data_IF_757820425336
#
_entry.id   IF_757820425336
#
_cell.length_a   1.000
_cell.length_b   1.000
_cell.length_c   1.000
_cell.angle_alpha   90.00
_cell.angle_beta   90.00
_cell.angle_gamma   90.00
#
_symmetry.space_group_name_H-M   'P 1'
#
loop_
_entity.id
_entity.type
_entity.pdbx_description
1 polymer ?
#
# COMPACT_ATOMS: atom_id res chain seq x y z
N UNK A 1 -40.20 -64.51 34.84
CA UNK A 1 -38.81 -64.21 33.49
C UNK A 1 -39.21 -63.25 33.53
N UNK A 2 -38.32 -62.11 34.20
CA UNK A 2 -37.47 -61.56 34.07
C UNK A 2 -36.62 -60.50 33.63
N UNK A 3 -36.50 -58.97 33.90
CA UNK A 3 -35.76 -58.03 33.73
C UNK A 3 -36.60 -57.02 32.82
N UNK A 4 -36.31 -55.61 33.64
CA UNK A 4 -35.64 -54.75 34.39
C UNK A 4 -35.56 -53.79 34.39
N UNK A 5 -35.82 -53.01 35.71
CA UNK A 5 -35.47 -51.73 35.73
C UNK A 5 -34.19 -51.36 34.88
N UNK A 6 -34.62 -49.49 35.27
CA UNK A 6 -33.93 -48.34 35.67
C UNK A 6 -32.48 -48.44 34.71
N UNK A 7 -32.64 -46.55 35.27
CA UNK A 7 -31.33 -46.16 35.32
C UNK A 7 -30.29 -45.28 33.74
N UNK A 8 -30.63 -44.02 33.77
CA UNK A 8 -30.07 -43.48 34.02
C UNK A 8 -28.26 -43.08 33.65
N UNK A 9 -27.99 -42.84 32.51
CA UNK A 9 -26.97 -42.62 31.73
C UNK A 9 -26.32 -40.84 31.72
N UNK A 10 -25.81 -40.39 32.74
CA UNK A 10 -25.33 -39.18 33.01
C UNK A 10 -24.48 -38.62 31.79
N UNK A 11 -24.87 -37.24 31.27
CA UNK A 11 -23.74 -36.71 30.03
C UNK A 11 -22.09 -36.51 30.94
N UNK A 12 -21.53 -37.31 30.47
CA UNK A 12 -19.98 -36.99 30.38
C UNK A 12 -20.07 -36.36 29.88
N UNK A 13 -19.12 -34.96 29.78
CA UNK A 13 -18.33 -34.38 29.29
C UNK A 13 -16.99 -34.42 28.74
N UNK A 14 -16.89 -34.96 27.39
CA UNK A 14 -15.75 -35.17 26.76
C UNK A 14 -14.85 -34.17 26.65
N UNK A 15 -14.65 -33.61 27.44
CA UNK A 15 -13.09 -32.93 26.97
C UNK A 15 -11.77 -33.21 26.35
N UNK A 16 -12.37 -33.14 25.07
CA UNK A 16 -10.63 -33.34 24.13
C UNK A 16 -9.63 -32.96 25.04
N UNK A 17 -9.33 -33.67 25.65
CA UNK A 17 -7.61 -32.98 26.01
C UNK A 17 -6.48 -33.60 24.98
N UNK A 18 -6.41 -32.24 24.07
CA UNK A 18 -5.50 -31.94 23.11
C UNK A 18 -4.32 -32.42 24.23
N UNK A 19 -3.40 -33.39 23.29
CA UNK A 19 -2.46 -34.02 24.33
C UNK A 19 -1.22 -32.80 23.07
N UNK A 20 -0.59 -32.18 23.98
CA UNK A 20 0.00 -30.64 23.70
C UNK A 20 1.21 -31.51 22.93
N UNK A 21 1.77 -32.04 22.05
CA UNK A 21 3.10 -32.49 21.10
C UNK A 21 4.06 -31.38 20.68
N UNK A 22 5.33 -31.38 21.18
CA UNK A 22 6.25 -30.65 20.40
C UNK A 22 7.68 -30.84 20.68
N UNK A 23 8.76 -29.87 20.03
CA UNK A 23 9.90 -30.70 19.83
C UNK A 23 10.93 -29.49 20.57
N UNK A 24 11.85 -30.51 21.65
CA UNK A 24 13.01 -29.28 22.69
C UNK A 24 13.46 -28.55 21.09
N UNK A 25 13.76 -27.29 21.32
CA UNK A 25 14.45 -26.51 20.34
C UNK A 25 15.89 -27.11 20.67
N UNK A 26 16.31 -27.06 21.81
CA UNK A 26 17.84 -27.04 21.65
C UNK A 26 18.41 -28.69 21.75
N UNK A 27 17.37 -29.82 21.87
CA UNK A 27 18.16 -30.77 22.15
C UNK A 27 17.37 -31.97 20.63
N UNK A 28 15.95 -31.40 20.15
CA UNK A 28 15.25 -32.19 19.14
C UNK A 28 14.66 -33.43 19.93
N UNK A 29 14.00 -33.30 20.98
CA UNK A 29 13.38 -34.57 21.98
C UNK A 29 12.01 -34.18 22.16
N UNK A 30 11.57 -34.86 21.37
CA UNK A 30 10.25 -34.99 21.53
C UNK A 30 9.57 -34.91 22.60
N UNK A 31 8.75 -34.39 23.11
CA UNK A 31 7.77 -34.03 24.54
C UNK A 31 6.67 -34.09 24.39
N UNK A 32 5.47 -34.80 25.40
CA UNK A 32 4.23 -35.03 24.91
C UNK A 32 3.70 -34.36 26.51
N UNK A 33 2.64 -33.78 26.19
CA UNK A 33 1.60 -33.02 27.38
C UNK A 33 2.77 -31.93 27.60
N UNK A 34 2.16 -31.40 28.89
CA UNK A 34 2.49 -30.35 29.65
C UNK A 34 3.92 -30.41 30.50
N UNK A 35 4.98 -29.96 30.13
CA UNK A 35 6.41 -29.94 30.88
C UNK A 35 6.97 -28.87 30.78
N UNK A 36 7.15 -28.14 32.49
CA UNK A 36 7.84 -26.61 32.16
C UNK A 36 9.70 -26.97 31.51
N UNK A 37 10.01 -28.34 31.79
CA UNK A 37 11.40 -28.38 31.77
C UNK A 37 11.29 -29.57 30.21
N UNK A 38 12.63 -29.67 29.55
CA UNK A 38 13.04 -30.97 28.69
C UNK A 38 13.36 -31.65 29.69
N UNK A 39 12.69 -33.26 29.42
CA UNK A 39 13.35 -34.05 30.42
C UNK A 39 15.15 -34.80 30.06
N UNK A 40 15.44 -33.97 28.74
CA UNK A 40 16.75 -34.40 28.29
C UNK A 40 17.67 -33.55 28.41
N UNK A 41 17.57 -32.25 28.27
CA UNK A 41 19.01 -31.29 28.10
C UNK A 41 18.57 -30.48 29.30
N UNK A 42 16.71 -30.25 30.40
CA UNK A 42 16.58 -29.25 31.21
C UNK A 42 16.29 -28.03 30.79
N UNK A 43 16.38 -27.69 30.00
CA UNK A 43 15.61 -26.27 29.53
C UNK A 43 14.65 -26.39 29.79
N UNK A 44 14.47 -25.18 30.35
CA UNK A 44 13.15 -24.61 31.12
C UNK A 44 12.40 -23.80 29.87
N UNK A 45 10.74 -24.22 29.55
CA UNK A 45 10.17 -23.62 28.78
C UNK A 45 9.18 -22.49 29.20
N UNK A 46 9.54 -21.26 28.79
CA UNK A 46 8.54 -20.49 29.07
C UNK A 46 7.71 -20.04 28.23
N UNK A 47 6.50 -20.56 28.72
CA UNK A 47 5.45 -20.40 27.64
C UNK A 47 4.52 -18.82 28.10
N UNK A 48 5.06 -17.68 27.62
CA UNK A 48 4.50 -16.87 28.06
C UNK A 48 2.73 -16.87 27.30
N UNK A 49 2.03 -16.67 27.91
CA UNK A 49 0.46 -16.39 27.28
C UNK A 49 0.41 -14.85 27.04
N UNK A 50 0.37 -15.29 25.69
CA UNK A 50 0.41 -14.21 24.70
C UNK A 50 -1.11 -13.89 24.62
N UNK A 51 -1.38 -12.86 25.52
CA UNK A 51 -2.67 -12.09 25.66
C UNK A 51 -3.64 -11.51 23.96
N UNK A 52 -4.46 -12.24 23.84
CA UNK A 52 -5.24 -11.77 22.22
C UNK A 52 -5.88 -10.64 22.58
N UNK A 53 -5.43 -9.76 21.71
CA UNK A 53 -6.49 -8.73 21.10
C UNK A 53 -7.14 -8.53 20.36
N UNK A 54 -8.35 -7.70 20.64
CA UNK A 54 -9.28 -7.67 19.27
C UNK A 54 -8.97 -6.36 18.32
N UNK A 55 -8.81 -6.53 17.19
CA UNK A 55 -8.60 -5.25 16.68
C UNK A 55 -9.72 -4.36 15.93
N UNK A 56 -9.41 -2.87 16.60
CA UNK A 56 -10.51 -2.12 16.96
C UNK A 56 -11.68 -1.69 15.62
N UNK A 57 -10.83 -2.03 14.11
CA UNK A 57 -11.18 -1.50 12.85
C UNK A 57 -11.96 -2.66 12.25
N UNK A 58 -11.61 -3.85 12.57
CA UNK A 58 -12.40 -5.33 11.89
C UNK A 58 -12.83 -6.09 12.80
N UNK A 59 -12.76 -5.99 13.92
CA UNK A 59 -12.62 -7.20 15.67
C UNK A 59 -12.44 -8.13 15.26
N UNK A 60 -10.91 -8.63 14.19
CA UNK A 60 -10.80 -9.26 14.03
C UNK A 60 -9.56 -9.49 15.20
N UNK A 61 -9.61 -11.20 15.88
CA UNK A 61 -8.91 -11.27 17.28
C UNK A 61 -7.06 -11.39 16.68
N UNK A 62 -6.60 -10.88 17.08
CA UNK A 62 -4.88 -10.43 16.70
C UNK A 62 -3.73 -10.63 18.04
N UNK A 63 -2.74 -11.36 17.96
CA UNK A 63 -1.93 -11.33 19.10
C UNK A 63 -1.08 -10.07 19.07
N UNK A 64 -1.01 -9.90 20.97
CA UNK A 64 -1.27 -8.80 21.90
C UNK A 64 0.29 -8.03 21.22
N UNK A 65 0.79 -9.10 20.47
CA UNK A 65 2.34 -8.17 19.95
C UNK A 65 2.69 -7.76 18.28
N UNK A 66 1.45 -7.46 17.71
CA UNK A 66 1.16 -7.69 16.47
C UNK A 66 1.03 -5.71 16.28
N UNK A 67 1.73 -5.17 15.49
CA UNK A 67 1.67 -3.91 15.34
C UNK A 67 1.05 -3.43 14.29
N UNK A 68 0.51 -4.46 13.52
CA UNK A 68 -0.19 -4.08 12.02
C UNK A 68 -1.34 -5.60 12.00
N UNK A 69 -2.69 -5.64 11.93
CA UNK A 69 -3.66 -6.06 11.85
C UNK A 69 -3.52 -7.15 10.81
N UNK A 70 -3.24 -8.23 10.52
CA UNK A 70 -3.45 -9.25 9.31
C UNK A 70 -4.72 -9.60 8.52
N UNK A 71 -5.56 -8.95 9.04
CA UNK A 71 -6.99 -9.00 8.37
C UNK A 71 -7.25 -7.50 7.93
N UNK A 72 -6.81 -6.41 7.96
CA UNK A 72 -7.06 -5.46 7.46
C UNK A 72 -5.93 -4.30 7.20
N UNK A 73 -5.09 -4.61 7.63
CA UNK A 73 -3.99 -3.93 7.02
C UNK A 73 -3.48 -2.85 7.37
N UNK A 74 -4.57 -2.28 9.13
CA UNK A 74 -3.99 -1.06 9.90
C UNK A 74 -2.91 -1.22 10.97
N UNK A 75 -2.82 -0.41 11.23
CA UNK A 75 -2.01 -0.49 12.45
C UNK A 75 -2.23 -0.19 13.50
N UNK A 76 -2.36 -1.23 14.63
CA UNK A 76 -2.98 -1.67 15.75
C UNK A 76 -2.14 -0.16 16.78
N UNK A 77 -2.08 0.32 16.94
CA UNK A 77 -1.77 1.87 17.67
C UNK A 77 -2.20 1.93 19.05
N UNK A 78 -1.67 1.02 20.17
CA UNK A 78 -2.16 0.97 21.44
C UNK A 78 -1.36 2.19 22.66
N UNK A 79 -0.70 3.60 21.89
CA UNK A 79 -0.70 4.33 22.33
C UNK A 79 -1.27 5.68 22.35
N UNK A 80 -2.38 5.90 23.13
CA UNK A 80 -2.51 7.56 23.17
C UNK A 80 -1.64 8.91 23.26
N UNK A 81 -1.56 9.25 23.00
CA UNK A 81 -0.75 10.26 23.14
C UNK A 81 -2.17 11.65 23.98
N UNK A 82 -2.02 12.40 25.15
CA UNK A 82 -2.80 12.97 25.84
C UNK A 82 -2.18 14.16 25.08
N UNK A 83 -3.84 14.93 25.28
CA UNK A 83 -3.95 16.75 24.30
C UNK A 83 -2.98 18.03 25.59
N UNK A 84 -1.97 17.96 25.27
CA UNK A 84 -1.64 19.42 25.70
C UNK A 84 -2.47 20.33 25.53
N UNK A 85 -3.23 21.01 26.47
CA UNK A 85 -3.70 22.41 26.10
C UNK A 85 -3.19 23.70 26.02
N UNK A 86 -3.55 24.56 24.97
CA UNK A 86 -2.62 25.92 24.59
C UNK A 86 -2.85 26.70 24.94
N UNK A 87 -1.78 27.94 25.38
CA UNK A 87 -1.77 28.98 26.10
C UNK A 87 -2.56 30.05 25.41
N UNK A 88 -3.84 30.77 25.73
CA UNK A 88 -4.36 32.01 25.55
C UNK A 88 -3.13 33.27 25.01
N UNK A 89 -4.01 33.94 23.54
CA UNK A 89 -2.76 34.74 24.08
C UNK A 89 -3.22 36.42 24.65
N UNK A 90 -2.22 37.02 25.22
CA UNK A 90 -2.66 38.33 25.60
C UNK A 90 -3.14 39.28 25.08
N UNK A 91 -4.02 40.48 25.76
CA UNK A 91 -4.72 41.70 25.09
C UNK A 91 -3.45 42.91 24.68
N UNK A 92 -3.91 43.43 23.74
CA UNK A 92 -2.98 44.76 23.10
C UNK A 92 -3.91 45.61 24.01
N UNK A 93 -2.90 46.91 23.72
CA UNK A 93 -2.99 48.28 24.80
C UNK A 93 -3.60 49.11 23.32
N UNK A 94 -4.46 50.29 24.13
CA UNK A 94 -5.27 50.97 23.27
C UNK A 94 -4.86 52.26 22.64
N UNK A 95 -5.16 53.17 20.96
CA UNK A 95 -4.25 54.01 20.79
C UNK A 95 -4.58 55.07 21.49
N UNK A 96 -3.83 56.14 21.62
CA UNK A 96 -4.11 57.27 21.77
C UNK A 96 -4.49 58.14 21.15
N UNK A 97 -5.90 59.26 21.75
CA UNK A 97 -7.02 60.18 20.76
C UNK A 97 -5.88 61.38 20.41
N UNK A 98 -6.50 62.20 19.47
CA UNK A 98 -5.24 63.32 18.92
C UNK A 98 -5.43 64.87 19.01
N UNK A 99 -4.68 65.75 19.52
CA UNK A 99 -4.82 66.90 19.62
C UNK A 99 -5.38 67.67 18.27
N UNK A 100 -5.99 68.36 19.21
CA UNK A 100 -6.53 70.00 18.08
C UNK A 100 -5.95 70.79 17.85
N UNK A 101 -6.63 71.13 16.91
CA UNK A 101 -6.47 72.60 15.94
C UNK A 101 -5.70 73.93 16.94
N UNK A 102 -4.96 74.78 16.23
CA UNK A 102 -5.57 76.53 16.10
C UNK A 102 -3.83 77.28 16.08
N UNK A 103 -3.89 78.94 15.41
CA UNK A 103 -3.98 78.73 14.02
C UNK A 103 -2.85 80.42 13.98
N UNK A 104 -2.79 81.04 12.83
CA UNK A 104 -1.48 81.01 11.86
C UNK A 104 -0.86 82.71 11.84
N UNK A 105 0.35 83.05 11.87
CA UNK A 105 0.82 83.82 11.56
C UNK A 105 1.99 84.32 10.85
N UNK A 106 1.84 84.81 9.95
CA UNK A 106 2.61 85.56 8.99
C UNK A 106 3.58 85.48 8.60
N UNK A 107 3.75 85.29 7.26
CA UNK A 107 5.24 85.09 6.36
C UNK A 107 5.98 86.91 5.94
N UNK A 108 7.37 86.38 6.05
CA UNK A 108 7.96 87.21 5.22
C UNK A 108 8.42 86.57 3.55
N UNK A 109 8.99 87.55 2.94
CA UNK A 109 8.77 86.82 1.20
C UNK A 109 10.24 86.28 0.81
N UNK A 110 10.06 86.33 -0.19
CA UNK A 110 10.91 85.33 -1.00
C UNK A 110 12.64 85.82 -1.05
N UNK A 111 13.32 84.61 -0.56
CA UNK A 111 14.53 84.01 -1.19
C UNK A 111 14.90 83.19 -2.49
N UNK A 112 15.54 83.30 -3.44
CA UNK A 112 15.79 83.10 -4.83
C UNK A 112 16.20 81.42 -4.95
N UNK A 113 15.82 81.16 -6.07
CA UNK A 113 15.37 79.55 -6.33
C UNK A 113 16.91 78.39 -6.34
N UNK A 114 16.36 77.72 -5.26
CA UNK A 114 17.53 76.96 -4.90
C UNK A 114 17.89 75.94 -6.52
N UNK A 115 18.98 75.43 -7.20
CA UNK A 115 18.98 74.20 -8.38
C UNK A 115 18.03 73.56 -8.04
N UNK A 116 17.78 72.44 -9.03
CA UNK A 116 16.95 71.04 -9.02
C UNK A 116 17.29 70.63 -8.07
N UNK A 117 16.24 69.75 -7.21
CA UNK A 117 17.23 68.58 -6.51
C UNK A 117 16.79 67.40 -7.76
N UNK A 118 18.33 66.54 -7.71
CA UNK A 118 18.07 65.40 -8.53
C UNK A 118 17.36 64.20 -7.52
N UNK A 119 16.39 63.16 -8.67
CA UNK A 119 15.58 62.56 -7.51
C UNK A 119 16.55 61.91 -6.75
N UNK A 120 16.38 61.15 -5.04
CA UNK A 120 17.07 60.59 -4.44
C UNK A 120 16.74 59.09 -4.97
N UNK A 121 18.00 58.39 -5.13
CA UNK A 121 17.69 56.99 -4.89
C UNK A 121 17.97 56.13 -3.80
N UNK A 122 16.85 55.72 -4.54
CA UNK A 122 16.25 54.70 -2.94
C UNK A 122 17.24 53.48 -2.35
N UNK A 123 17.92 53.92 -1.06
CA UNK A 123 18.29 53.50 -0.56
C UNK A 123 18.69 51.63 -0.08
N UNK A 124 20.00 51.17 -0.16
CA UNK A 124 19.98 49.88 -0.19
C UNK A 124 19.44 49.18 0.61
N UNK A 125 19.04 49.69 1.87
CA UNK A 125 18.66 48.97 2.96
C UNK A 125 16.66 49.14 2.94
N UNK A 126 16.09 50.01 2.40
CA UNK A 126 14.84 49.69 2.13
C UNK A 126 14.54 48.95 0.85
N UNK A 127 15.42 48.44 -0.30
CA UNK A 127 15.36 47.70 -1.15
C UNK A 127 15.34 46.50 -0.77
N UNK A 128 16.10 45.72 0.66
CA UNK A 128 16.20 45.05 1.50
C UNK A 128 15.09 44.28 2.26
N UNK A 129 14.66 45.49 2.27
CA UNK A 129 13.50 45.35 3.24
C UNK A 129 12.10 45.08 2.54
N UNK A 130 11.81 45.90 1.51
CA UNK A 130 10.80 45.41 0.76
C UNK A 130 11.06 43.77 0.41
N UNK A 131 12.30 43.35 -0.35
CA UNK A 131 12.38 42.12 -0.61
C UNK A 131 11.68 40.88 0.17
N UNK A 132 12.65 41.16 1.36
CA UNK A 132 12.07 40.38 2.59
C UNK A 132 10.85 40.45 2.74
N UNK A 133 9.90 41.38 2.78
CA UNK A 133 8.81 41.61 2.86
C UNK A 133 7.75 40.76 1.66
N UNK A 134 8.00 40.81 0.48
CA UNK A 134 7.76 40.27 -0.89
C UNK A 134 7.76 38.43 -0.52
N UNK A 135 9.23 38.05 -0.18
CA UNK A 135 9.42 36.85 0.18
C UNK A 135 8.43 35.93 1.09
N UNK A 136 8.21 36.98 1.95
CA UNK A 136 6.93 36.60 3.17
C UNK A 136 5.94 35.78 2.86
N UNK A 137 5.06 37.28 1.79
CA UNK A 137 3.97 36.99 1.52
C UNK A 137 3.71 36.50 0.15
N UNK A 138 5.00 35.64 -0.95
CA UNK A 138 5.12 34.32 -1.44
C UNK A 138 5.41 33.03 -0.85
N UNK A 139 6.13 32.96 -0.04
CA UNK A 139 6.02 32.26 1.57
C UNK A 139 4.64 31.72 1.67
N UNK A 140 4.06 32.83 2.41
CA UNK A 140 2.43 32.19 2.50
C UNK A 140 1.39 31.63 1.91
N UNK A 141 1.59 32.42 0.22
CA UNK A 141 1.29 32.11 -1.08
C UNK A 141 1.09 30.51 -1.13
N UNK A 142 2.65 29.96 -1.07
CA UNK A 142 3.44 29.00 -1.07
C UNK A 142 2.45 27.51 -0.77
N UNK A 143 2.42 28.08 0.82
CA UNK A 143 1.96 26.97 1.73
C UNK A 143 0.32 27.19 1.70
N UNK A 144 -0.77 28.10 1.24
CA UNK A 144 -1.81 27.86 0.90
C UNK A 144 -2.12 27.54 -0.65
N UNK A 145 -0.95 27.01 -1.26
CA UNK A 145 -1.19 26.20 -2.87
C UNK A 145 -0.66 24.96 -2.32
N UNK A 146 0.36 24.35 -1.33
CA UNK A 146 0.77 23.25 -1.14
C UNK A 146 -0.33 22.48 -0.18
N UNK A 147 -0.28 23.27 0.30
CA UNK A 147 -1.83 22.77 1.37
C UNK A 147 -2.80 21.75 0.89
N UNK A 148 -3.79 22.17 0.18
CA UNK A 148 -4.74 21.54 -0.62
C UNK A 148 -4.35 20.53 -1.60
N UNK A 149 -3.31 20.77 -2.23
CA UNK A 149 -2.52 19.05 -3.05
C UNK A 149 -1.67 18.32 -2.37
N UNK A 150 -1.54 18.77 -1.10
CA UNK A 150 -1.22 17.47 -0.26
C UNK A 150 -2.62 16.60 0.00
N UNK A 151 -3.68 17.36 0.47
CA UNK A 151 -4.60 16.32 0.81
C UNK A 151 -5.36 15.99 -0.55
N UNK A 152 -5.40 16.90 -1.58
CA UNK A 152 -5.82 15.70 -2.59
C UNK A 152 -5.08 14.63 -2.85
N UNK A 153 -3.29 14.89 -2.28
CA UNK A 153 -2.41 13.64 -2.75
C UNK A 153 -2.93 12.45 -1.89
N UNK A 154 -2.74 12.55 -0.60
CA UNK A 154 -3.48 12.00 0.32
C UNK A 154 -4.88 11.17 0.21
N UNK A 155 -5.59 11.64 -0.49
CA UNK A 155 -7.28 11.31 -0.83
C UNK A 155 -7.21 10.16 -1.86
N UNK A 156 -6.11 10.62 -2.64
CA UNK A 156 -6.14 9.60 -4.19
C UNK A 156 -4.64 8.87 -3.60
N UNK A 157 -4.21 8.36 -2.31
CA UNK A 157 -3.41 7.89 -1.92
C UNK A 157 -1.98 7.33 -2.55
N UNK A 158 -1.55 8.81 -3.09
CA UNK A 158 -0.57 9.52 -4.23
C UNK A 158 0.82 9.61 -2.63
N UNK A 159 2.02 8.73 -2.84
CA UNK A 159 3.18 8.81 -2.17
C UNK A 159 3.29 10.64 -1.82
N UNK A 160 3.90 10.85 -0.74
CA UNK A 160 4.21 12.34 -0.58
C UNK A 160 5.21 12.32 0.29
N UNK A 161 5.84 11.18 0.60
CA UNK A 161 7.41 10.59 1.67
C UNK A 161 8.26 11.84 1.06
N UNK A 162 8.86 12.30 -0.39
CA UNK A 162 10.06 13.03 -0.21
C UNK A 162 9.15 14.40 -0.17
N UNK A 163 8.28 14.51 -0.33
CA UNK A 163 7.44 16.00 -0.60
C UNK A 163 7.11 16.31 0.90
N UNK A 164 7.20 15.48 1.62
CA UNK A 164 7.03 15.70 3.52
C UNK A 164 8.28 16.27 3.96
N UNK A 165 9.32 15.93 3.21
CA UNK A 165 10.80 16.08 4.18
C UNK A 165 10.97 17.06 3.26
N UNK A 166 10.99 18.25 2.14
CA UNK A 166 10.65 19.16 2.05
C UNK A 166 10.12 20.46 2.83
N UNK A 167 8.77 20.12 2.89
CA UNK A 167 8.06 21.05 3.56
C UNK A 167 8.73 21.13 5.10
N UNK A 168 9.04 19.87 6.16
CA UNK A 168 9.96 20.14 7.22
C UNK A 168 10.80 20.76 6.78
N UNK A 169 12.11 21.05 6.00
CA UNK A 169 13.12 21.60 5.80
C UNK A 169 12.55 23.19 5.56
N UNK A 170 11.53 23.19 5.20
CA UNK A 170 11.43 25.09 4.92
C UNK A 170 10.43 25.30 5.60
N UNK A 171 9.41 24.89 6.82
CA UNK A 171 9.59 24.66 7.99
C UNK A 171 10.60 25.41 9.41
N UNK A 172 12.00 24.46 9.23
CA UNK A 172 12.88 24.47 9.51
C UNK A 172 13.29 26.01 9.69
N UNK A 173 13.56 26.32 8.08
CA UNK A 173 14.23 27.38 7.80
C UNK A 173 13.49 28.88 7.91
N UNK A 174 12.24 28.48 7.80
CA UNK A 174 11.30 30.15 8.04
C UNK A 174 11.86 29.91 9.95
N UNK A 175 11.52 29.07 10.90
CA UNK A 175 12.07 29.22 12.47
C UNK A 175 13.04 30.19 12.39
N UNK A 176 14.36 29.52 11.48
CA UNK A 176 15.32 30.15 11.91
C UNK A 176 15.42 31.71 11.35
N UNK A 177 14.31 32.34 10.45
CA UNK A 177 14.31 33.48 9.67
C UNK A 177 15.19 33.78 8.56
N UNK A 178 15.37 32.47 7.91
CA UNK A 178 16.06 32.23 6.76
C UNK A 178 14.84 32.45 5.50
N UNK A 179 14.29 33.49 4.82
CA UNK A 179 13.24 33.34 4.35
C UNK A 179 13.29 32.85 2.78
N UNK A 180 14.30 33.49 2.68
CA UNK A 180 14.96 32.92 0.99
C UNK A 180 14.78 31.21 0.37
N UNK A 181 15.54 30.91 1.71
CA UNK A 181 16.35 29.36 1.51
C UNK A 181 14.38 28.90 1.36
N UNK A 182 13.64 29.51 2.82
CA UNK A 182 12.64 28.60 3.17
C UNK A 182 11.39 28.86 1.32
N UNK A 183 11.40 29.82 0.85
CA UNK A 183 10.85 30.13 -0.13
C UNK A 183 11.31 28.82 -1.55
N UNK A 184 12.44 29.01 -1.44
CA UNK A 184 12.85 28.51 -2.70
C UNK A 184 12.61 26.52 -2.50
N UNK A 185 13.32 26.19 -1.01
CA UNK A 185 12.79 25.02 -0.33
C UNK A 185 10.68 24.83 -0.92
N UNK A 186 10.21 25.48 -1.03
CA UNK A 186 8.35 25.67 -0.93
C UNK A 186 7.95 25.69 -2.62
N UNK A 187 9.37 26.33 -3.13
CA UNK A 187 8.80 26.27 -4.66
C UNK A 187 9.10 24.74 -5.01
N UNK A 188 10.20 24.38 -4.96
CA UNK A 188 10.69 22.70 -4.89
C UNK A 188 9.55 21.98 -4.54
N UNK A 189 9.01 21.93 -3.57
CA UNK A 189 8.17 21.16 -2.86
C UNK A 189 6.85 21.23 -3.63
N UNK A 190 6.16 22.37 -4.03
CA UNK A 190 5.14 22.65 -5.00
C UNK A 190 5.30 21.77 -6.41
N UNK A 191 6.30 22.05 -6.97
CA UNK A 191 6.71 21.89 -8.17
C UNK A 191 6.71 19.79 -8.35
N UNK A 192 7.44 19.19 -7.04
CA UNK A 192 7.78 18.18 -7.09
C UNK A 192 6.11 17.69 -6.36
N UNK A 193 5.25 17.77 -5.75
CA UNK A 193 4.22 17.85 -5.52
C UNK A 193 3.03 17.82 -6.82
N UNK A 194 3.26 18.77 -7.47
CA UNK A 194 2.40 19.08 -8.39
C UNK A 194 2.76 17.89 -10.01
N UNK A 195 4.25 17.78 -10.31
CA UNK A 195 4.82 16.48 -10.94
C UNK A 195 4.40 15.30 -10.19
N UNK A 196 4.60 14.59 -9.14
CA UNK A 196 3.80 13.42 -8.64
C UNK A 196 2.59 12.85 -9.08
N UNK A 197 1.56 14.11 -8.71
CA UNK A 197 0.40 14.44 -8.76
C UNK A 197 0.04 14.28 -10.62
N UNK A 198 0.99 14.78 -11.28
CA UNK A 198 0.66 14.91 -13.08
C UNK A 198 0.97 13.42 -13.00
N UNK A 199 2.32 12.85 -13.28
CA UNK A 199 2.73 11.36 -13.22
C UNK A 199 1.58 10.08 -12.89
N UNK A 200 1.14 10.35 -11.68
CA UNK A 200 -0.17 9.62 -11.57
C UNK A 200 -1.27 9.27 -12.19
N UNK A 201 -2.07 11.21 -12.10
CA UNK A 201 -2.84 11.23 -13.33
C UNK A 201 -2.67 10.57 -14.85
N UNK A 202 -1.79 10.86 -15.15
CA UNK A 202 -0.82 10.27 -16.61
C UNK A 202 -1.13 8.83 -16.79
N UNK A 203 -0.72 8.12 -15.61
CA UNK A 203 -0.96 6.83 -15.37
C UNK A 203 -2.58 6.51 -15.28
N UNK A 204 -3.42 6.83 -14.42
CA UNK A 204 -4.58 6.73 -14.53
C UNK A 204 -5.32 7.11 -15.65
N UNK A 205 -5.39 8.19 -16.31
CA UNK A 205 -5.61 7.99 -17.84
C UNK A 205 -5.26 7.05 -18.87
N UNK A 206 -3.97 6.72 -19.05
CA UNK A 206 -3.60 5.87 -19.29
C UNK A 206 -4.15 4.37 -19.61
N UNK A 207 -4.08 3.84 -18.36
CA UNK A 207 -5.40 2.96 -18.15
C UNK A 207 -6.39 3.00 -18.58
N UNK A 208 -6.92 4.19 -18.00
CA UNK A 208 -8.66 4.25 -18.34
C UNK A 208 -8.61 4.43 -19.84
N UNK A 209 -7.79 4.62 -20.86
CA UNK A 209 -7.63 4.70 -22.34
C UNK A 209 -8.09 2.88 -22.85
N UNK A 210 -6.77 2.50 -22.33
CA UNK A 210 -6.86 0.83 -22.17
C UNK A 210 -8.25 0.29 -21.82
N UNK A 211 -8.91 0.76 -20.88
CA UNK A 211 -10.07 0.08 -20.23
C UNK A 211 -11.09 0.47 -21.25
N UNK A 212 -10.80 1.80 -22.24
CA UNK A 212 -12.73 1.97 -23.06
C UNK A 212 -11.75 1.57 -24.09
N UNK A 213 -10.60 1.19 -25.02
CA UNK A 213 -10.80 0.28 -26.06
C UNK A 213 -10.85 -0.92 -26.09
N UNK A 214 -10.81 -1.52 -24.76
CA UNK A 214 -11.61 -2.48 -24.63
C UNK A 214 -13.07 -2.67 -24.58
N UNK A 215 -13.68 -1.79 -23.62
CA UNK A 215 -15.26 -1.78 -23.73
C UNK A 215 -15.83 -1.32 -25.26
N UNK A 216 -15.00 -0.43 -25.90
CA UNK A 216 -15.75 -0.28 -26.92
C UNK A 216 -15.37 -1.66 -28.39
N UNK A 217 -14.29 -2.21 -27.85
CA UNK A 217 -14.22 -3.70 -28.75
C UNK A 217 -15.23 -4.85 -28.02
N UNK A 218 -15.83 -4.60 -26.65
CA UNK A 218 -16.73 -5.20 -26.38
C UNK A 218 -17.91 -4.83 -27.36
N UNK A 219 -18.05 -3.94 -27.99
CA UNK A 219 -19.57 -3.36 -28.38
C UNK A 219 -20.48 -2.92 -26.79
N UNK A 220 -19.66 -2.17 -25.92
CA UNK A 220 -20.12 -1.66 -24.66
C UNK A 220 -20.56 -0.10 -25.13
N UNK A 221 -21.45 0.59 -24.51
CA UNK A 221 -21.44 2.35 -24.40
C UNK A 221 -19.81 2.36 -23.76
N UNK A 222 -19.29 3.26 -24.72
CA UNK A 222 -18.10 3.58 -24.08
C UNK A 222 -18.07 5.15 -23.98
N UNK A 223 -19.11 5.80 -24.63
CA UNK A 223 -18.85 7.48 -24.64
C UNK A 223 -18.85 8.22 -23.63
N UNK A 224 -19.11 7.98 -22.34
CA UNK A 224 -18.82 8.28 -21.09
C UNK A 224 -17.54 8.07 -20.68
N UNK A 225 -16.75 7.10 -21.02
CA UNK A 225 -15.62 6.99 -20.50
C UNK A 225 -14.52 7.70 -21.23
N UNK A 226 -14.87 7.80 -22.64
CA UNK A 226 -14.49 8.83 -23.82
C UNK A 226 -14.24 10.27 -23.34
N UNK A 227 -15.63 10.77 -22.87
CA UNK A 227 -16.13 11.69 -22.27
C UNK A 227 -15.03 12.28 -20.80
N UNK A 228 -15.12 11.45 -20.02
CA UNK A 228 -14.33 11.24 -18.61
C UNK A 228 -12.33 11.66 -19.23
N UNK A 229 -12.33 11.06 -20.02
CA UNK A 229 -10.46 10.82 -20.59
C UNK A 229 -10.37 12.14 -20.92
N UNK A 230 -11.23 12.71 -22.13
CA UNK A 230 -10.78 13.88 -22.62
C UNK A 230 -10.90 15.05 -21.81
N UNK A 231 -12.03 15.04 -20.85
CA UNK A 231 -12.44 15.94 -19.98
C UNK A 231 -10.71 15.86 -18.77
N UNK A 232 -10.91 15.27 -18.18
CA UNK A 232 -9.74 14.71 -17.56
C UNK A 232 -7.87 15.26 -18.14
N UNK A 233 -7.92 15.37 -19.47
CA UNK A 233 -6.67 15.89 -20.47
C UNK A 233 -6.63 17.44 -20.23
N UNK A 234 -8.16 17.91 -20.39
CA UNK A 234 -8.25 19.44 -20.48
C UNK A 234 -8.37 19.91 -19.05
N UNK A 235 -8.80 19.09 -17.92
CA UNK A 235 -8.30 19.85 -16.70
C UNK A 235 -6.59 19.66 -16.11
N UNK A 236 -6.42 18.75 -16.47
CA UNK A 236 -4.60 18.11 -16.22
C UNK A 236 -4.15 19.54 -16.73
N UNK A 237 -4.41 20.28 -18.40
CA UNK A 237 -3.98 21.24 -19.10
C UNK A 237 -4.36 22.27 -18.58
N UNK A 238 -4.94 22.91 -17.46
CA UNK A 238 -5.63 23.76 -16.91
C UNK A 238 -4.83 23.63 -15.18
N UNK A 239 -4.34 22.63 -14.81
CA UNK A 239 -3.75 22.16 -13.63
C UNK A 239 -4.56 22.50 -12.60
N UNK A 240 -5.56 22.12 -13.34
CA UNK A 240 -7.23 21.56 -12.35
C UNK A 240 -7.18 20.14 -11.85
N UNK A 241 -5.91 20.00 -10.81
CA UNK A 241 -5.60 18.57 -10.38
C UNK A 241 -6.81 17.63 -9.72
N UNK A 242 -7.73 18.49 -8.92
CA UNK A 242 -8.90 17.91 -8.16
C UNK A 242 -9.90 17.18 -9.21
N UNK A 243 -10.81 18.30 -10.39
CA UNK A 243 -11.32 17.76 -10.89
C UNK A 243 -10.79 16.71 -12.29
N UNK A 244 -9.31 16.76 -12.63
CA UNK A 244 -8.83 15.75 -13.10
C UNK A 244 -9.03 14.07 -12.70
N UNK A 245 -8.23 14.38 -11.81
CA UNK A 245 -8.50 13.42 -10.48
C UNK A 245 -10.06 12.38 -10.66
N UNK A 246 -11.09 13.76 -10.05
CA UNK A 246 -12.38 12.92 -10.34
C UNK A 246 -12.63 12.34 -11.30
N UNK A 247 -12.38 12.98 -12.34
CA UNK A 247 -13.10 12.09 -14.04
C UNK A 247 -12.24 11.33 -13.96
N UNK A 248 -11.28 10.90 -13.87
CA UNK A 248 -10.30 9.78 -13.91
C UNK A 248 -11.07 9.08 -13.32
N UNK A 249 -11.12 9.06 -12.16
CA UNK A 249 -11.88 8.23 -11.21
C UNK A 249 -12.66 7.46 -11.49
N UNK A 250 -14.09 8.50 -12.18
CA UNK A 250 -15.23 8.47 -12.23
C UNK A 250 -15.03 7.48 -13.82
N UNK A 251 -14.40 7.78 -14.77
CA UNK A 251 -14.36 7.14 -16.01
C UNK A 251 -13.65 5.53 -15.40
N UNK A 252 -12.93 5.55 -14.61
CA UNK A 252 -12.25 4.07 -14.05
C UNK A 252 -13.58 3.57 -13.33
N UNK A 253 -14.31 3.84 -12.87
CA UNK A 253 -15.37 2.78 -12.15
C UNK A 253 -16.35 2.41 -12.68
N UNK A 254 -16.97 3.13 -13.78
CA UNK A 254 -17.70 2.90 -15.20
C UNK A 254 -16.99 2.02 -16.15
N UNK A 255 -15.62 1.94 -16.24
CA UNK A 255 -15.10 1.53 -17.13
C UNK A 255 -14.83 -0.25 -16.62
N UNK A 256 -14.24 -0.61 -15.15
CA UNK A 256 -14.40 -1.35 -14.56
C UNK A 256 -15.72 -2.45 -14.37
N UNK A 257 -16.85 -1.48 -14.39
CA UNK A 257 -18.18 -2.07 -14.65
C UNK A 257 -18.81 -2.66 -16.15
N UNK A 258 -17.65 -2.12 -17.00
CA UNK A 258 -18.02 -2.79 -18.35
C UNK A 258 -16.90 -3.70 -18.22
N UNK A 259 -15.62 -3.47 -18.47
CA UNK A 259 -14.90 -4.44 -18.40
C UNK A 259 -14.27 -5.52 -17.51
N UNK A 260 -15.16 -5.78 -16.47
CA UNK A 260 -14.43 -6.35 -15.10
C UNK A 260 -14.69 -7.88 -15.75
N UNK A 261 -15.74 -8.03 -16.61
CA UNK A 261 -15.88 -9.50 -17.36
C UNK A 261 -14.76 -9.98 -17.90
N UNK A 262 -13.64 -8.75 -18.87
CA UNK A 262 -12.79 -8.96 -19.25
C UNK A 262 -11.34 -9.30 -18.88
N UNK A 263 -11.52 -8.25 -17.34
CA UNK A 263 -9.93 -8.30 -17.04
C UNK A 263 -9.68 -9.93 -15.83
N UNK A 264 -11.08 -10.22 -15.33
CA UNK A 264 -11.46 -11.80 -14.75
C UNK A 264 -10.81 -12.69 -15.63
N UNK A 265 -11.69 -12.45 -16.82
CA UNK A 265 -10.95 -13.71 -18.32
C UNK A 265 -9.42 -13.48 -18.22
N UNK A 266 -9.04 -12.70 -18.70
CA UNK A 266 -8.13 -12.26 -18.48
C UNK A 266 -6.84 -12.96 -17.68
N UNK A 267 -7.07 -12.40 -16.20
CA UNK A 267 -6.61 -12.77 -14.92
C UNK A 267 -6.55 -14.32 -15.02
N UNK A 268 -7.41 -14.91 -15.30
CA UNK A 268 -8.08 -16.75 -14.84
C UNK A 268 -6.74 -17.45 -16.43
N UNK A 269 -6.76 -16.52 -17.61
CA UNK A 269 -6.12 -17.07 -19.09
C UNK A 269 -4.51 -16.72 -18.42
N UNK A 270 -4.21 -15.81 -17.94
CA UNK A 270 -3.01 -16.15 -18.09
C UNK A 270 -2.56 -16.88 -16.43
N UNK A 271 -3.56 -16.73 -15.36
CA UNK A 271 -3.25 -17.55 -14.06
C UNK A 271 -2.98 -19.41 -15.00
N UNK A 272 -3.88 -19.74 -15.51
CA UNK A 272 -4.09 -21.03 -16.51
C UNK A 272 -2.50 -20.89 -16.85
N UNK A 273 -2.34 -20.18 -17.55
CA UNK A 273 -0.79 -20.03 -18.64
C UNK A 273 0.49 -20.66 -17.75
N UNK A 274 0.63 -19.73 -16.94
CA UNK A 274 1.30 -19.83 -15.87
C UNK A 274 1.31 -20.90 -14.89
N UNK A 275 0.58 -21.62 -14.89
CA UNK A 275 -0.07 -22.42 -14.15
C UNK A 275 0.69 -24.28 -14.77
N UNK A 276 0.51 -24.21 -16.05
CA UNK A 276 0.55 -25.13 -17.06
C UNK A 276 2.19 -25.23 -17.37
N UNK A 277 2.80 -23.71 -17.35
CA UNK A 277 4.04 -23.77 -17.58
C UNK A 277 5.13 -24.17 -16.61
N UNK A 278 4.57 -24.00 -15.11
CA UNK A 278 4.76 -24.34 -13.95
C UNK A 278 4.83 -26.00 -13.76
N UNK A 279 3.72 -26.52 -14.30
CA UNK A 279 3.32 -27.81 -14.38
C UNK A 279 4.07 -29.01 -14.82
N UNK A 280 4.79 -28.07 -16.19
CA UNK A 280 5.40 -28.49 -17.15
C UNK A 280 7.00 -28.49 -16.31
N UNK A 281 7.59 -28.17 -15.64
CA UNK A 281 8.63 -28.21 -15.03
C UNK A 281 8.50 -29.55 -14.65
N UNK A 282 7.39 -29.73 -13.79
CA UNK A 282 7.53 -31.36 -12.73
C UNK A 282 7.04 -31.96 -13.79
N UNK A 283 7.02 -32.35 -14.74
CA UNK A 283 6.86 -33.25 -16.10
C UNK A 283 5.17 -34.01 -15.53
N UNK A 284 3.97 -32.65 -15.33
CA UNK A 284 3.14 -33.34 -15.07
C UNK A 284 2.14 -33.28 -16.14
N UNK A 285 1.40 -34.23 -16.56
CA UNK A 285 0.30 -34.18 -18.03
C UNK A 285 -0.42 -32.85 -18.35
N UNK A 286 -0.15 -31.86 -18.90
CA UNK A 286 -0.69 -31.03 -18.86
C UNK A 286 -1.62 -31.02 -20.67
N UNK A 287 -1.46 -31.86 -21.18
CA UNK A 287 -2.43 -31.68 -22.58
C UNK A 287 -3.59 -31.51 -22.99
N UNK A 288 -4.71 -31.85 -21.82
CA UNK A 288 -6.11 -31.45 -21.70
C UNK A 288 -6.22 -29.86 -21.51
N UNK A 289 -5.32 -29.28 -20.36
CA UNK A 289 -5.53 -28.16 -19.98
C UNK A 289 -4.63 -27.24 -20.90
N UNK A 290 -3.53 -27.52 -21.85
CA UNK A 290 -3.17 -26.92 -22.95
C UNK A 290 -4.29 -26.50 -23.93
N UNK A 291 -4.74 -27.98 -24.40
CA UNK A 291 -6.15 -27.58 -25.24
C UNK A 291 -7.04 -26.61 -24.92
N UNK A 292 -7.46 -26.43 -23.62
CA UNK A 292 -8.54 -25.48 -22.78
C UNK A 292 -8.18 -24.21 -22.87
N UNK A 293 -6.55 -24.47 -23.07
CA UNK A 293 -5.81 -22.71 -22.64
C UNK A 293 -6.03 -22.42 -24.24
N UNK A 294 -6.02 -23.01 -25.47
CA UNK A 294 -6.18 -22.65 -27.13
C UNK A 294 -7.37 -22.52 -26.89
N UNK A 295 -8.15 -23.01 -26.67
CA UNK A 295 -9.73 -22.60 -27.22
C UNK A 295 -9.92 -21.40 -26.43
N UNK A 296 -9.52 -20.95 -24.98
CA UNK A 296 -10.10 -19.97 -24.36
C UNK A 296 -9.29 -19.00 -24.70
N UNK A 297 -7.66 -18.97 -25.65
CA UNK A 297 -7.20 -17.85 -26.82
C UNK A 297 -8.14 -17.57 -27.83
N UNK A 298 -8.53 -18.76 -28.36
CA UNK A 298 -8.96 -18.38 -29.61
C UNK A 298 -10.56 -17.35 -29.42
N UNK A 299 -11.46 -18.02 -28.59
CA UNK A 299 -12.66 -17.15 -27.77
C UNK A 299 -12.03 -15.82 -27.77
N UNK A 300 -11.01 -15.28 -26.54
CA UNK A 300 -10.48 -14.28 -26.66
C UNK A 300 -10.43 -13.61 -27.83
N UNK A 301 -9.62 -14.00 -28.38
CA UNK A 301 -9.29 -13.28 -30.33
C UNK A 301 -10.59 -13.23 -30.71
N UNK A 302 -11.70 -13.49 -30.52
CA UNK A 302 -13.04 -13.67 -31.01
C UNK A 302 -13.94 -12.66 -30.14
N UNK A 303 -13.21 -12.21 -28.99
CA UNK A 303 -14.23 -11.17 -28.24
C UNK A 303 -15.22 -11.92 -27.37
N UNK A 304 -15.14 -13.38 -27.28
CA UNK A 304 -16.01 -14.37 -26.13
C UNK A 304 -15.37 -14.37 -24.32
N UNK A 305 -14.88 -12.85 -23.99
CA UNK A 305 -14.61 -13.35 -22.71
C UNK A 305 -14.78 -13.92 -21.74
N UNK A 306 -16.05 -14.53 -21.81
CA UNK A 306 -17.18 -14.86 -20.62
C UNK A 306 -17.08 -16.81 -21.27
N UNK A 307 -16.29 -17.32 -22.35
CA UNK A 307 -16.26 -18.33 -22.85
C UNK A 307 -14.51 -18.57 -22.26
N UNK A 308 -13.96 -17.83 -22.99
CA UNK A 308 -12.68 -17.57 -22.48
C UNK A 308 -12.01 -18.19 -20.70
N UNK A 309 -12.81 -17.40 -20.29
CA UNK A 309 -13.07 -17.22 -18.43
C UNK A 309 -13.30 -18.24 -18.25
N UNK A 310 -14.49 -19.52 -19.00
CA UNK A 310 -15.23 -20.38 -18.05
C UNK A 310 -14.15 -21.53 -18.32
N UNK A 311 -13.38 -21.22 -19.64
CA UNK A 311 -12.56 -22.69 -20.65
C UNK A 311 -11.02 -22.51 -19.59
N UNK A 312 -10.98 -20.85 -19.60
CA UNK A 312 -9.11 -21.33 -18.36
C UNK A 312 -9.63 -21.57 -16.99
N UNK A 313 -10.52 -21.12 -16.63
CA UNK A 313 -11.44 -22.32 -15.13
C UNK A 313 -11.19 -23.58 -15.10
N UNK A 314 -11.66 -24.34 -16.25
CA UNK A 314 -12.10 -25.41 -16.45
C UNK A 314 -10.89 -26.01 -16.46
N UNK A 315 -9.59 -25.62 -17.38
CA UNK A 315 -8.74 -25.65 -17.60
C UNK A 315 -7.60 -26.08 -16.19
N UNK A 316 -7.78 -25.16 -15.51
CA UNK A 316 -7.51 -25.21 -14.15
C UNK A 316 -7.80 -26.07 -13.05
N UNK A 317 -8.86 -26.28 -13.05
CA UNK A 317 -9.27 -27.36 -12.43
C UNK A 317 -9.27 -28.69 -13.03
N UNK A 318 -8.61 -29.39 -13.96
CA UNK A 318 -8.11 -30.29 -14.50
C UNK A 318 -6.70 -30.44 -13.95
N UNK A 319 -6.12 -29.18 -13.77
CA UNK A 319 -4.69 -29.61 -13.18
C UNK A 319 -4.64 -29.83 -12.01
N UNK A 320 -5.83 -28.84 -11.31
CA UNK A 320 -5.93 -29.39 -9.38
C UNK A 320 -6.33 -30.59 -8.91
N UNK A 321 -6.81 -31.56 -10.30
CA UNK A 321 -6.88 -32.67 -9.68
C UNK A 321 -5.78 -33.67 -9.87
N UNK A 322 -4.82 -33.00 -10.66
CA UNK A 322 -3.43 -34.20 -10.62
C UNK A 322 -2.54 -33.69 -9.93
N UNK A 323 -2.45 -32.39 -9.64
CA UNK A 323 -1.19 -31.39 -8.87
C UNK A 323 -1.03 -32.24 -7.29
N UNK A 324 -2.34 -32.39 -6.24
CA UNK A 324 -1.99 -33.13 -4.92
C UNK A 324 -0.77 -34.42 -4.58
N UNK A 325 -0.83 -35.16 -5.86
CA UNK A 325 -0.23 -36.24 -5.57
C UNK A 325 1.15 -36.12 -6.48
N UNK A 326 1.34 -35.13 -7.23
CA UNK A 326 2.63 -34.85 -8.01
C UNK A 326 3.18 -34.09 -7.11
N UNK A 327 2.88 -32.81 -6.31
CA UNK A 327 3.18 -32.14 -5.40
C UNK A 327 3.57 -32.76 -4.01
N UNK A 328 2.87 -33.67 -3.59
CA UNK A 328 3.28 -34.96 -2.51
C UNK A 328 4.73 -35.55 -2.38
N UNK A 329 4.93 -35.52 -4.02
CA UNK A 329 5.89 -36.56 -4.11
C UNK A 329 6.93 -36.10 -4.38
N UNK A 330 6.84 -34.74 -5.10
CA UNK A 330 8.01 -33.75 -5.15
C UNK A 330 8.59 -33.08 -3.95
N UNK A 331 7.39 -32.44 -2.88
CA UNK A 331 8.07 -32.29 -1.54
C UNK A 331 8.23 -33.20 -0.88
N UNK A 332 8.19 -34.88 -1.40
CA UNK A 332 9.60 -35.70 -0.80
C UNK A 332 10.66 -35.35 -1.25
N UNK A 333 10.87 -35.65 -2.46
CA UNK A 333 11.98 -35.66 -3.06
C UNK A 333 13.16 -34.18 -3.02
N UNK A 334 12.48 -33.48 -2.57
CA UNK A 334 13.03 -32.08 -1.89
C UNK A 334 12.98 -31.46 -0.18
N UNK A 335 12.18 -32.90 0.49
CA UNK A 335 13.58 -33.64 1.25
C UNK A 335 13.89 -33.94 1.67
N UNK A 336 14.45 -35.29 0.82
CA UNK A 336 15.56 -36.05 0.75
C UNK A 336 16.87 -35.11 0.27
N UNK A 337 16.68 -33.94 -1.00
CA UNK A 337 18.08 -33.37 -1.20
C UNK A 337 18.11 -32.08 -0.48
N UNK A 338 17.42 -32.11 0.46
CA UNK A 338 17.60 -30.88 1.56
C UNK A 338 19.14 -31.88 2.67
N UNK A 339 18.58 -33.01 2.33
CA UNK A 339 19.25 -34.04 3.82
C UNK A 339 20.29 -34.11 3.10
N UNK A 340 20.83 -34.36 1.73
CA UNK A 340 22.06 -34.66 1.37
C UNK A 340 22.49 -33.09 1.22
N UNK A 341 22.19 -32.11 0.90
CA UNK A 341 23.26 -30.85 1.13
C UNK A 341 23.89 -30.20 2.32
N UNK A 342 22.45 -30.83 3.21
CA UNK A 342 23.05 -30.56 4.96
C UNK A 342 24.22 -31.68 5.20
N UNK A 343 24.32 -32.91 4.65
CA UNK A 343 25.31 -33.64 4.86
C UNK A 343 26.37 -33.52 4.46
N UNK A 344 26.52 -32.68 3.45
CA UNK A 344 27.74 -32.04 2.51
C UNK A 344 28.34 -30.87 3.03
N UNK A 345 27.59 -30.38 4.13
CA UNK A 345 27.68 -29.07 4.59
C UNK A 345 27.58 -27.77 3.92
N UNK A 346 26.01 -27.72 3.31
CA UNK A 346 26.25 -26.80 2.47
C UNK A 346 25.14 -25.71 3.34
N UNK A 347 24.99 -24.61 3.39
CA UNK A 347 24.11 -23.42 3.53
C UNK A 347 22.99 -24.14 3.05
N UNK A 348 21.69 -24.33 4.07
CA UNK A 348 20.54 -25.06 3.47
C UNK A 348 19.35 -24.32 4.07
N UNK A 349 19.79 -23.02 4.99
CA UNK A 349 18.84 -22.08 5.51
C UNK A 349 17.74 -21.56 4.93
N UNK A 350 17.72 -21.15 3.91
CA UNK A 350 16.94 -20.69 2.50
C UNK A 350 15.91 -21.59 2.26
N UNK A 351 16.82 -22.98 2.02
CA UNK A 351 16.10 -24.21 1.59
C UNK A 351 14.90 -24.35 1.96
N UNK A 352 15.36 -24.61 3.80
CA UNK A 352 14.70 -24.97 5.13
C UNK A 352 13.47 -24.31 4.70
N UNK A 353 13.83 -22.44 4.76
CA UNK A 353 12.30 -21.97 4.66
C UNK A 353 11.19 -22.27 3.81
N UNK A 354 11.98 -22.10 2.21
CA UNK A 354 11.14 -22.25 1.41
C UNK A 354 10.18 -23.61 1.74
N UNK A 355 11.29 -25.07 2.29
CA UNK A 355 9.97 -26.15 2.20
C UNK A 355 9.50 -26.07 3.41
N UNK A 356 9.96 -25.72 4.53
CA UNK A 356 8.28 -25.23 5.38
C UNK A 356 7.34 -24.33 4.72
N UNK A 357 7.77 -23.66 3.76
CA UNK A 357 6.44 -22.98 3.58
C UNK A 357 5.73 -23.36 2.92
N UNK A 358 6.50 -24.35 1.67
CA UNK A 358 6.05 -24.96 1.10
C UNK A 358 4.60 -26.28 1.29
N UNK A 359 5.04 -26.83 2.64
CA UNK A 359 4.61 -27.77 3.15
C UNK A 359 3.13 -27.34 3.93
N UNK A 360 3.06 -26.09 4.79
CA UNK A 360 2.18 -25.43 5.13
C UNK A 360 1.20 -24.77 4.07
N UNK A 361 1.36 -24.51 3.02
CA UNK A 361 0.81 -24.16 1.78
C UNK A 361 -0.18 -25.80 1.27
N UNK A 362 0.51 -26.50 1.53
CA UNK A 362 0.21 -28.09 1.19
C UNK A 362 -0.78 -28.11 1.78
N UNK A 363 -0.60 -28.47 2.78
CA UNK A 363 -1.93 -28.29 4.32
C UNK A 363 -2.93 -28.17 4.26
N UNK A 364 -3.11 -26.98 3.57
CA UNK A 364 -4.28 -25.48 3.14
C UNK A 364 -4.68 -25.67 2.02
N UNK A 365 -4.15 -27.02 1.21
CA UNK A 365 -4.84 -27.26 0.01
C UNK A 365 -4.32 -26.06 -0.97
N UNK A 366 -3.17 -25.00 -1.08
CA UNK A 366 -3.07 -23.84 -1.90
C UNK A 366 -2.02 -24.92 -2.60
N UNK A 367 -2.44 -26.03 -3.79
CA UNK A 367 -1.68 -26.23 -4.30
C UNK A 367 -0.59 -25.14 -5.45
N UNK A 368 -1.15 -24.36 -5.93
CA UNK A 368 -0.38 -23.33 -7.10
C UNK A 368 1.05 -22.97 -5.98
N UNK A 369 0.71 -22.41 -5.03
CA UNK A 369 1.88 -21.80 -4.08
C UNK A 369 3.02 -22.87 -3.58
N UNK A 370 2.64 -24.27 -3.35
CA UNK A 370 3.61 -24.77 -3.11
C UNK A 370 4.27 -25.17 -4.43
N UNK A 371 3.61 -25.00 -5.53
CA UNK A 371 4.34 -25.19 -7.15
C UNK A 371 5.79 -24.19 -7.00
N UNK A 372 5.13 -22.56 -6.70
CA UNK A 372 5.57 -21.83 -6.85
C UNK A 372 7.05 -21.99 -5.99
N UNK A 373 6.05 -22.26 -4.30
CA UNK A 373 8.06 -22.66 -3.55
C UNK A 373 9.06 -23.54 -4.12
N UNK A 374 7.90 -24.47 -4.73
CA UNK A 374 9.30 -25.71 -5.35
C UNK A 374 10.12 -25.14 -6.26
N UNK A 375 9.57 -24.46 -7.20
CA UNK A 375 10.46 -23.70 -8.08
C UNK A 375 11.32 -23.04 -8.12
N UNK A 376 11.50 -22.37 -6.71
CA UNK A 376 12.60 -21.57 -5.66
C UNK A 376 13.27 -22.50 -5.02
N UNK A 377 12.75 -23.20 -4.83
CA UNK A 377 13.80 -24.27 -3.84
C UNK A 377 14.59 -25.21 -4.90
N UNK A 378 14.33 -25.66 -5.93
CA UNK A 378 14.87 -25.80 -7.43
C UNK A 378 15.80 -25.20 -7.78
N UNK A 379 15.53 -23.98 -7.57
CA UNK A 379 16.29 -22.94 -8.22
C UNK A 379 17.70 -22.54 -7.13
N UNK A 380 17.34 -22.10 -5.91
CA UNK A 380 18.10 -22.51 -4.88
C UNK A 380 19.13 -23.56 -4.69
N UNK A 381 18.48 -24.77 -4.91
CA UNK A 381 19.25 -26.29 -5.53
C UNK A 381 20.42 -25.96 -5.69
N UNK A 382 19.94 -25.61 -7.21
CA UNK A 382 21.16 -25.52 -8.43
C UNK A 382 22.64 -24.49 -7.90
N UNK A 383 22.03 -23.41 -7.05
CA UNK A 383 22.98 -22.55 -6.90
C UNK A 383 24.19 -22.85 -5.54
N UNK A 384 23.93 -23.71 -4.98
CA UNK A 384 24.70 -24.37 -3.85
C UNK A 384 25.46 -25.58 -4.70
#
# INVERSE_FOLDING_TARGET
>A
MARGDGLSGTATNDQVEDDFEFDCPECGTHIRGEVDHCPKCGVEFVIEEVADIECPHCHATVSGESVTCPECGRDIDLTEPAPVPAPEPAPLPPAPAPPASTPPVSAPPPAPPKPPEVPEAESPDKLKAAKEKMMKEEFSELVNEVGPLLTLAKDYSIDTTATRRLIDKAVALGKRREIEPAVETMRECRGMLQQVITDRLERDIMYLENLEDVARKMGSDHETISSNIAESKEKLAEKDFAAALELARSGKRQAEVLTGKYVEAHELYESLEKLILNSERFYLDVRESRKLLNEARDAGETGDWNTMGILSRKGREELNKALPDMLAEELRKAKQSLLEAKAKGKDVTSMVKLLKDAGVSMKRGRHEEVLDRLIEFRAEEKRL
#
